data_IF_770854645304
#
_entry.id   IF_770854645304
#
_cell.length_a   1.000
_cell.length_b   1.000
_cell.length_c   1.000
_cell.angle_alpha   90.00
_cell.angle_beta   90.00
_cell.angle_gamma   90.00
#
_symmetry.space_group_name_H-M   'P 1'
#
loop_
_entity.id
_entity.type
_entity.pdbx_description
1 polymer ?
#
# COMPACT_ATOMS: atom_id res chain seq x y z
N UNK A 1 -12.19 -2.07 -0.08
CA UNK A 1 -11.97 -1.15 -1.18
C UNK A 1 -12.69 -1.64 -2.21
N UNK A 2 -13.22 -0.33 -3.25
CA UNK A 2 -14.09 -0.61 -4.25
C UNK A 2 -13.45 -0.33 -5.24
N UNK A 3 -13.73 -1.27 -6.75
CA UNK A 3 -12.87 -1.20 -7.78
C UNK A 3 -13.53 -1.22 -9.06
N UNK A 4 -13.55 -0.05 -9.90
CA UNK A 4 -14.35 0.39 -11.27
C UNK A 4 -13.09 0.25 -12.40
N UNK A 5 -14.05 -1.04 -13.41
CA UNK A 5 -12.87 -1.30 -14.54
C UNK A 5 -13.53 -0.30 -15.75
N UNK A 6 -12.50 0.39 -16.83
CA UNK A 6 -13.05 0.74 -18.50
C UNK A 6 -13.14 0.41 -19.33
N UNK A 7 -13.55 0.08 -20.56
CA UNK A 7 -13.16 -0.14 -21.67
C UNK A 7 -12.45 1.28 -22.30
N UNK A 8 -11.87 1.20 -23.84
CA UNK A 8 -11.05 2.28 -24.06
C UNK A 8 -12.12 3.53 -24.97
N UNK A 9 -13.42 3.61 -24.80
CA UNK A 9 -14.16 4.30 -24.83
C UNK A 9 -15.02 5.42 -23.41
N UNK A 10 -14.23 4.94 -22.11
CA UNK A 10 -14.30 5.34 -20.89
C UNK A 10 -15.98 5.25 -20.24
N UNK A 11 -16.40 3.84 -20.78
CA UNK A 11 -17.52 3.05 -20.30
C UNK A 11 -17.45 2.24 -18.64
N UNK A 12 -17.81 2.01 -17.75
CA UNK A 12 -17.35 0.97 -16.89
C UNK A 12 -18.13 -0.60 -17.77
N UNK A 13 -16.74 -1.78 -17.22
CA UNK A 13 -16.74 -2.37 -17.46
C UNK A 13 -17.30 -3.37 -16.65
N UNK A 14 -16.85 -3.21 -15.34
CA UNK A 14 -16.93 -4.05 -14.24
C UNK A 14 -17.18 -3.08 -12.97
N UNK A 15 -17.69 -3.50 -11.92
CA UNK A 15 -16.89 -3.51 -10.64
C UNK A 15 -16.60 -4.11 -9.29
N UNK A 16 -16.13 -4.04 -8.48
CA UNK A 16 -16.13 -5.17 -7.45
C UNK A 16 -16.23 -4.47 -6.15
N UNK A 17 -15.88 -5.24 -4.92
CA UNK A 17 -15.72 -4.50 -3.52
C UNK A 17 -14.66 -5.77 -3.37
N UNK A 18 -13.83 -5.29 -2.67
CA UNK A 18 -12.81 -6.40 -1.86
C UNK A 18 -12.85 -6.11 -0.32
N UNK A 19 -12.52 -6.52 0.29
CA UNK A 19 -12.82 -6.48 2.16
C UNK A 19 -11.61 -7.48 2.29
N UNK A 20 -10.66 -6.61 2.76
CA UNK A 20 -9.54 -7.28 3.05
C UNK A 20 -9.09 -7.11 4.59
N UNK A 21 -8.93 -8.50 5.46
CA UNK A 21 -8.39 -8.41 6.76
C UNK A 21 -7.00 -8.60 7.39
N UNK A 22 -6.06 -7.74 7.35
CA UNK A 22 -4.44 -8.22 8.07
C UNK A 22 -4.57 -8.18 9.49
N UNK A 23 -3.96 -9.13 9.91
CA UNK A 23 -3.48 -9.50 11.20
C UNK A 23 -1.88 -9.84 11.35
N UNK A 24 -0.97 -9.16 12.02
CA UNK A 24 0.06 -9.62 12.43
C UNK A 24 -0.36 -10.63 13.62
N UNK A 25 0.78 -11.74 13.12
CA UNK A 25 0.63 -12.89 14.11
C UNK A 25 1.79 -13.21 14.39
N UNK A 26 3.03 -12.86 14.18
CA UNK A 26 4.18 -12.50 15.05
C UNK A 26 5.12 -11.55 14.43
N UNK A 27 5.93 -10.89 15.35
CA UNK A 27 7.33 -10.08 14.99
C UNK A 27 8.36 -10.79 15.37
N UNK A 28 9.79 -11.22 14.73
CA UNK A 28 10.54 -11.75 15.29
C UNK A 28 12.00 -11.08 14.59
N UNK A 29 13.41 -11.20 14.85
CA UNK A 29 14.42 -10.98 14.94
C UNK A 29 14.71 -10.32 13.30
N UNK A 30 13.81 -11.36 12.50
CA UNK A 30 14.04 -10.70 10.64
C UNK A 30 13.03 -10.20 10.31
N UNK A 31 11.98 -10.23 11.10
CA UNK A 31 10.59 -9.34 10.22
C UNK A 31 9.39 -9.36 10.90
N UNK A 32 7.73 -10.12 10.53
CA UNK A 32 7.11 -9.86 10.40
C UNK A 32 6.25 -10.98 9.69
N UNK A 33 5.16 -11.56 10.44
CA UNK A 33 4.44 -12.77 9.57
C UNK A 33 3.02 -12.25 9.75
N UNK A 34 2.06 -11.98 8.93
CA UNK A 34 0.92 -11.02 9.00
C UNK A 34 0.05 -12.49 7.89
N UNK A 35 -0.85 -12.68 8.84
CA UNK A 35 -2.06 -13.43 8.19
C UNK A 35 -3.57 -12.29 7.19
N UNK A 36 -3.64 -12.63 6.26
CA UNK A 36 -4.54 -11.82 5.12
C UNK A 36 -5.54 -12.70 4.73
N UNK A 37 -6.81 -12.10 5.28
CA UNK A 37 -8.31 -12.63 4.98
C UNK A 37 -8.70 -11.77 3.97
N UNK A 38 -9.29 -12.43 2.68
CA UNK A 38 -10.15 -11.61 1.47
C UNK A 38 -11.15 -11.85 1.56
N UNK A 39 -12.33 -10.99 1.37
CA UNK A 39 -13.77 -11.26 0.36
C UNK A 39 -13.58 -10.70 -0.71
N UNK A 40 -14.02 -10.94 -2.20
CA UNK A 40 -14.65 -9.91 -3.08
C UNK A 40 -15.67 -10.65 -3.29
N UNK A 41 -16.29 -9.45 -4.00
CA UNK A 41 -18.12 -9.50 -4.14
C UNK A 41 -18.10 -8.81 -5.61
N UNK A 42 -18.47 -9.29 -6.49
CA UNK A 42 -18.52 -9.09 -7.85
C UNK A 42 -19.77 -9.55 -8.49
N UNK A 43 -20.84 -8.46 -9.38
CA UNK A 43 -21.83 -8.35 -9.07
C UNK A 43 -22.87 -9.30 -8.39
N UNK A 44 -23.01 -8.68 -6.81
CA UNK A 44 -23.65 -9.08 -5.73
C UNK A 44 -22.63 -10.41 -5.91
N UNK A 45 -22.20 -11.32 -6.07
CA UNK A 45 -21.57 -12.62 -5.39
C UNK A 45 -20.28 -12.54 -4.72
N UNK A 46 -20.33 -12.85 -3.38
CA UNK A 46 -19.48 -13.10 -2.48
C UNK A 46 -18.25 -14.54 -2.62
N UNK A 47 -17.58 -13.93 -2.66
CA UNK A 47 -16.24 -15.18 -2.94
C UNK A 47 -15.15 -15.06 -1.48
N UNK A 48 -14.83 -15.83 -0.81
CA UNK A 48 -13.82 -15.81 0.23
C UNK A 48 -12.80 -16.36 -0.57
N UNK A 49 -11.69 -15.89 -0.45
CA UNK A 49 -10.07 -16.52 -0.30
C UNK A 49 -9.76 -17.25 0.35
N UNK A 50 -8.82 -18.21 0.26
CA UNK A 50 -7.94 -19.16 1.39
C UNK A 50 -7.44 -17.79 2.37
N UNK A 51 -7.68 -18.07 3.70
CA UNK A 51 -6.22 -17.07 4.36
C UNK A 51 -4.73 -17.35 3.97
N UNK A 52 -3.99 -16.13 3.86
CA UNK A 52 -3.13 -16.29 3.26
C UNK A 52 -1.64 -15.71 4.42
N UNK A 53 -1.03 -16.77 4.84
CA UNK A 53 0.14 -16.19 5.40
C UNK A 53 1.41 -15.46 4.74
N UNK A 54 1.96 -14.40 5.07
CA UNK A 54 2.71 -13.63 4.47
C UNK A 54 3.72 -13.31 5.59
N UNK A 55 5.16 -13.71 5.16
CA UNK A 55 6.10 -13.28 5.71
C UNK A 55 6.66 -12.16 5.04
N UNK A 56 7.23 -11.46 5.48
CA UNK A 56 8.08 -9.97 5.24
C UNK A 56 9.27 -9.58 6.39
N UNK A 57 9.91 -9.19 5.51
CA UNK A 57 11.33 -8.65 6.27
C UNK A 57 11.05 -7.23 6.77
N UNK A 58 11.88 -6.86 6.86
CA UNK A 58 11.30 -5.56 7.99
C UNK A 58 11.92 -3.89 6.47
N UNK A 59 12.38 -4.58 5.96
CA UNK A 59 12.68 -3.46 4.81
C UNK A 59 11.93 -3.26 3.21
N UNK A 60 11.02 -4.56 3.59
CA UNK A 60 9.76 -5.26 2.51
C UNK A 60 10.33 -6.62 1.35
N UNK A 61 11.10 -7.06 2.42
CA UNK A 61 12.35 -8.12 1.49
C UNK A 61 11.39 -9.50 1.37
N UNK A 62 11.30 -10.44 0.69
CA UNK A 62 10.96 -11.80 0.78
C UNK A 62 11.71 -12.14 1.05
N UNK A 63 11.99 -13.70 1.77
CA UNK A 63 12.74 -14.92 1.86
C UNK A 63 13.27 -15.03 0.33
N UNK A 64 14.92 -15.74 0.49
CA UNK A 64 15.36 -15.88 -0.94
C UNK A 64 15.99 -14.91 -1.47
N UNK A 65 15.84 -13.83 -1.21
CA UNK A 65 17.07 -12.55 -2.21
C UNK A 65 17.85 -11.97 -1.45
N UNK A 66 19.49 -11.67 -2.19
CA UNK A 66 20.65 -11.16 -1.77
C UNK A 66 20.66 -9.50 -1.53
N UNK A 67 20.43 -9.16 -0.54
CA UNK A 67 20.59 -7.93 -0.48
C UNK A 67 21.87 -6.80 0.22
N UNK A 68 22.03 -6.08 -0.60
CA UNK A 68 23.21 -5.45 -0.47
C UNK A 68 22.72 -3.84 -0.16
N UNK A 69 22.73 -3.44 0.87
CA UNK A 69 22.90 -1.90 1.36
C UNK A 69 24.13 -1.28 1.00
N UNK A 70 24.12 0.26 0.75
CA UNK A 70 25.01 1.02 0.74
C UNK A 70 24.80 2.48 0.97
N UNK A 71 25.33 3.02 1.97
CA UNK A 71 24.73 4.59 2.21
C UNK A 71 25.71 5.72 1.36
N UNK A 72 24.77 6.44 0.85
CA UNK A 72 25.13 7.50 -0.32
C UNK A 72 24.93 8.75 0.52
N UNK A 73 24.86 8.60 1.52
CA UNK A 73 25.20 9.91 2.35
C UNK A 73 23.94 10.79 2.59
N UNK A 74 24.26 12.01 2.70
CA UNK A 74 23.37 13.23 3.30
C UNK A 74 22.74 14.09 2.21
N UNK A 75 21.55 14.60 2.59
CA UNK A 75 20.56 14.78 1.27
C UNK A 75 19.14 15.76 2.00
N UNK A 76 18.57 16.49 1.06
CA UNK A 76 17.56 17.03 1.90
C UNK A 76 16.39 17.26 0.57
N UNK A 77 15.30 17.47 1.32
CA UNK A 77 13.69 16.66 0.46
C UNK A 77 13.19 17.79 1.11
N UNK A 78 12.18 18.65 0.14
CA UNK A 78 11.35 19.74 0.29
C UNK A 78 10.02 19.45 0.48
N UNK A 79 9.32 19.33 1.51
CA UNK A 79 8.09 18.80 1.61
C UNK A 79 6.91 20.48 2.32
N UNK A 80 6.24 20.80 1.95
CA UNK A 80 5.20 21.28 2.15
C UNK A 80 5.66 23.14 2.29
N UNK A 81 7.12 23.11 1.20
CA UNK A 81 8.07 24.61 1.33
C UNK A 81 8.69 24.17 2.12
N UNK A 82 8.90 23.39 2.99
CA UNK A 82 10.13 23.03 3.80
C UNK A 82 11.30 22.09 3.94
N UNK A 83 12.66 22.93 3.91
CA UNK A 83 13.60 21.57 3.57
C UNK A 83 13.82 20.60 4.69
N UNK A 84 13.97 19.31 4.76
CA UNK A 84 14.46 18.08 6.09
C UNK A 84 15.37 17.77 5.43
N UNK A 85 16.53 17.75 6.79
CA UNK A 85 17.51 17.00 6.41
C UNK A 85 17.46 15.40 6.10
N UNK A 86 17.83 14.66 5.21
CA UNK A 86 17.78 13.19 5.35
C UNK A 86 19.33 12.52 4.75
N UNK A 87 18.88 11.18 5.21
CA UNK A 87 20.18 10.15 4.88
C UNK A 87 19.39 9.92 3.86
N UNK A 88 20.03 8.94 2.67
CA UNK A 88 19.73 8.46 1.83
C UNK A 88 20.61 6.96 1.58
N UNK A 89 19.84 5.99 1.22
CA UNK A 89 20.27 4.77 1.46
C UNK A 89 20.05 4.42 0.39
N UNK A 90 20.50 3.37 -0.30
CA UNK A 90 20.46 2.15 -1.73
C UNK A 90 20.47 1.01 -1.13
N UNK A 91 19.33 0.13 -1.33
CA UNK A 91 19.27 -0.89 -1.47
C UNK A 91 19.38 -1.84 -2.41
N UNK A 92 20.18 -2.54 -2.86
CA UNK A 92 19.78 -3.56 -3.81
C UNK A 92 19.78 -5.01 -3.67
N UNK A 93 18.06 -5.64 -4.67
CA UNK A 93 18.17 -6.76 -4.11
C UNK A 93 18.16 -7.98 -5.71
N UNK A 94 18.71 -8.85 -5.81
CA UNK A 94 18.28 -9.73 -6.88
C UNK A 94 18.16 -11.10 -6.59
N UNK A 95 17.42 -11.81 -7.55
CA UNK A 95 17.06 -13.05 -7.23
C UNK A 95 17.47 -13.76 -8.66
N UNK A 96 16.58 -15.16 -9.32
CA UNK A 96 17.37 -15.41 -10.49
C UNK A 96 16.68 -14.82 -11.76
N UNK A 97 15.91 -14.01 -11.87
CA UNK A 97 15.64 -13.44 -13.00
C UNK A 97 15.69 -11.85 -12.67
N UNK A 98 15.50 -11.40 -12.04
CA UNK A 98 15.27 -9.69 -11.50
C UNK A 98 16.46 -9.17 -10.80
N UNK A 99 17.09 -7.49 -10.92
CA UNK A 99 17.33 -6.78 -9.99
C UNK A 99 16.40 -5.53 -9.66
N UNK A 100 16.72 -5.60 -8.35
CA UNK A 100 15.99 -4.35 -7.79
C UNK A 100 16.68 -3.03 -7.19
N UNK A 101 16.80 -1.66 -7.59
CA UNK A 101 17.70 -1.24 -6.84
C UNK A 101 16.41 0.03 -6.11
N UNK A 102 16.76 0.21 -4.85
CA UNK A 102 15.83 0.68 -4.44
C UNK A 102 16.37 1.98 -3.54
N UNK A 103 16.08 2.70 -3.89
CA UNK A 103 16.60 4.57 -3.39
C UNK A 103 15.63 5.06 -2.20
N UNK A 104 16.22 5.03 -0.75
CA UNK A 104 15.16 5.38 0.16
C UNK A 104 15.97 7.04 0.76
N UNK A 105 14.72 8.20 1.19
CA UNK A 105 15.30 9.25 1.84
C UNK A 105 14.48 9.12 2.93
N UNK A 106 15.72 8.66 3.93
CA UNK A 106 14.86 8.91 5.41
C UNK A 106 15.06 9.74 6.24
N UNK A 107 14.44 10.52 7.43
CA UNK A 107 14.88 11.46 8.27
C UNK A 107 14.44 11.11 9.70
N UNK A 108 15.55 10.98 10.82
CA UNK A 108 14.84 10.49 12.44
C UNK A 108 14.27 11.64 12.71
N UNK A 109 14.29 12.75 12.24
CA UNK A 109 13.28 13.97 12.83
C UNK A 109 11.86 13.86 12.41
N UNK A 110 11.63 13.17 11.80
CA UNK A 110 9.97 13.08 11.09
C UNK A 110 9.38 11.66 11.11
N UNK A 111 8.16 11.74 11.39
CA UNK A 111 7.30 10.76 11.10
C UNK A 111 6.67 10.75 10.23
N UNK A 112 6.39 10.00 8.86
CA UNK A 112 7.47 8.72 8.67
C UNK A 112 8.91 9.26 8.64
N UNK A 113 9.37 8.31 9.42
CA UNK A 113 11.14 8.45 9.08
C UNK A 113 11.52 8.17 8.03
N UNK A 114 10.62 7.50 6.59
CA UNK A 114 10.95 7.16 5.61
C UNK A 114 10.11 8.26 4.43
N UNK A 115 10.84 9.51 3.55
CA UNK A 115 10.04 10.50 3.37
C UNK A 115 10.39 10.35 1.98
N UNK A 116 10.82 9.58 1.13
CA UNK A 116 10.55 9.27 -0.39
C UNK A 116 11.53 7.93 -0.38
N UNK A 117 10.87 7.19 -1.10
CA UNK A 117 11.57 6.05 -1.88
C UNK A 117 11.18 5.60 -3.66
N UNK A 118 12.54 5.26 -3.75
CA UNK A 118 12.00 5.21 -5.42
C UNK A 118 13.22 3.91 -5.95
N UNK A 119 12.01 3.14 -6.61
CA UNK A 119 12.78 1.58 -7.33
C UNK A 119 12.79 1.35 -8.48
N UNK A 120 13.25 1.06 -8.98
CA UNK A 120 13.85 0.47 -10.63
C UNK A 120 13.73 -1.28 -10.63
N UNK A 121 12.88 -1.97 -10.97
CA UNK A 121 13.02 -3.17 -11.46
C UNK A 121 13.68 -3.59 -12.77
N UNK A 122 14.65 -4.17 -12.96
CA UNK A 122 14.91 -4.48 -14.16
C UNK A 122 14.96 -6.31 -14.50
N UNK A 123 14.87 -6.25 -15.56
CA UNK A 123 15.24 -8.05 -15.92
C UNK A 123 16.56 -8.36 -15.68
N UNK A 124 17.23 -9.82 -15.11
CA UNK A 124 18.64 -9.74 -15.15
C UNK A 124 19.19 -9.93 -16.53
N UNK A 125 18.44 -10.45 -17.22
CA UNK A 125 19.38 -11.03 -18.50
C UNK A 125 19.72 -9.86 -19.50
N UNK A 126 18.04 -9.16 -19.13
CA UNK A 126 18.43 -8.12 -20.68
C UNK A 126 18.78 -6.87 -20.03
N UNK A 127 18.62 -6.63 -19.14
CA UNK A 127 18.54 -5.22 -18.21
C UNK A 127 17.56 -4.27 -18.25
N UNK A 128 16.80 -4.76 -19.03
CA UNK A 128 15.68 -4.03 -19.48
C UNK A 128 14.79 -3.43 -18.23
N UNK A 129 13.97 -2.02 -17.63
CA UNK A 129 13.52 -1.74 -16.38
C UNK A 129 11.84 -2.93 -17.16
N UNK A 130 11.13 -3.38 -15.87
CA UNK A 130 10.04 -3.88 -16.12
C UNK A 130 9.14 -2.84 -15.05
N UNK A 131 9.63 -2.59 -14.17
CA UNK A 131 9.00 -1.39 -13.03
C UNK A 131 9.68 -0.35 -12.53
N UNK A 132 9.08 1.31 -12.14
CA UNK A 132 9.82 1.91 -11.93
C UNK A 132 8.50 2.34 -10.75
N UNK A 133 8.92 2.74 -9.65
CA UNK A 133 8.16 3.18 -8.48
C UNK A 133 9.16 4.23 -8.10
N UNK A 134 8.16 5.54 -7.77
CA UNK A 134 8.25 6.40 -6.72
C UNK A 134 7.45 6.95 -5.54
N UNK A 135 7.48 6.61 -4.77
CA UNK A 135 6.70 7.14 -3.27
C UNK A 135 6.94 8.10 -2.78
N UNK A 136 6.34 9.37 -2.66
CA UNK A 136 6.67 10.46 -1.88
C UNK A 136 5.40 10.87 -1.07
N UNK A 137 6.14 11.24 0.33
CA UNK A 137 5.38 12.31 1.24
C UNK A 137 5.56 13.78 0.82
N UNK A 138 4.27 14.16 0.63
CA UNK A 138 3.25 15.39 -0.26
C UNK A 138 2.83 16.19 1.05
N UNK A 139 2.89 15.72 1.91
CA UNK A 139 2.16 16.30 3.75
C UNK A 139 2.37 15.71 4.75
N UNK A 140 2.89 16.26 5.57
CA UNK A 140 2.73 15.77 7.21
C UNK A 140 1.84 16.39 8.38
N UNK A 141 1.61 15.55 9.07
CA UNK A 141 1.08 16.18 10.48
C UNK A 141 -0.35 16.31 10.25
N UNK A 142 -0.92 16.26 9.33
CA UNK A 142 -2.28 16.86 8.82
C UNK A 142 -3.39 16.43 9.41
N UNK A 143 -4.56 16.58 10.41
CA UNK A 143 -5.12 15.95 10.48
C UNK A 143 -6.64 15.61 9.90
N UNK A 144 -6.90 14.12 9.51
CA UNK A 144 -7.66 13.16 9.35
C UNK A 144 -8.65 12.78 10.74
N UNK A 145 -9.91 12.34 10.41
CA UNK A 145 -10.91 12.16 10.87
C UNK A 145 -10.90 10.05 10.03
N UNK A 146 -10.01 9.45 11.65
CA UNK A 146 -9.91 8.00 11.60
C UNK A 146 -11.57 7.44 12.14
N UNK A 147 -12.34 6.68 11.93
CA UNK A 147 -13.42 6.18 12.67
C UNK A 147 -14.20 7.39 12.90
N UNK A 148 -14.28 7.35 14.60
CA UNK A 148 -14.78 8.50 15.47
C UNK A 148 -13.04 9.48 15.92
N UNK A 149 -11.85 9.39 15.79
CA UNK A 149 -10.98 10.18 16.12
C UNK A 149 -10.46 11.30 15.35
N UNK A 150 -9.44 12.32 15.82
CA UNK A 150 -8.63 13.09 15.11
C UNK A 150 -7.42 12.28 14.84
N UNK A 151 -6.53 12.30 13.94
CA UNK A 151 -5.29 10.75 14.01
C UNK A 151 -4.40 12.22 13.16
N UNK A 152 -3.23 12.74 13.58
CA UNK A 152 -2.04 12.91 12.55
C UNK A 152 -1.98 12.10 12.00
N UNK A 153 -1.93 12.28 10.52
CA UNK A 153 -1.72 11.51 9.27
C UNK A 153 -0.28 12.29 8.23
N UNK A 154 0.11 11.48 7.54
CA UNK A 154 0.71 11.59 6.37
C UNK A 154 0.13 11.45 5.36
N UNK A 155 0.59 12.03 4.18
CA UNK A 155 -0.13 12.07 2.59
C UNK A 155 0.70 11.90 2.14
N UNK A 156 0.91 10.50 1.10
CA UNK A 156 1.96 9.94 0.13
C UNK A 156 1.39 9.91 -1.19
N UNK A 157 1.67 10.02 -1.95
CA UNK A 157 1.70 9.98 -3.35
C UNK A 157 2.84 8.72 -3.87
N UNK A 158 1.97 7.98 -4.82
CA UNK A 158 2.45 6.67 -5.30
C UNK A 158 2.55 6.63 -7.42
N UNK A 159 3.87 6.77 -7.70
CA UNK A 159 3.68 6.78 -9.19
C UNK A 159 4.37 5.71 -9.43
N UNK A 160 3.27 4.38 -10.17
CA UNK A 160 4.36 2.90 -10.30
C UNK A 160 4.29 3.05 -11.75
N UNK A 161 5.36 2.77 -12.61
CA UNK A 161 5.21 2.78 -14.21
C UNK A 161 5.03 1.17 -14.50
N UNK A 162 4.97 0.42 -15.33
CA UNK A 162 5.11 -0.46 -15.97
C UNK A 162 5.05 -0.95 -17.69
N UNK A 163 5.78 -1.66 -18.40
CA UNK A 163 5.15 -1.83 -19.66
C UNK A 163 3.91 -1.31 -20.15
N UNK A 164 2.80 -1.98 -19.34
CA UNK A 164 1.21 -1.49 -19.73
C UNK A 164 0.69 -0.25 -19.40
N UNK A 165 1.56 0.78 -18.96
CA UNK A 165 0.47 1.60 -18.18
C UNK A 165 1.33 2.48 -16.81
N UNK A 166 0.21 3.00 -16.47
CA UNK A 166 0.89 3.81 -15.14
C UNK A 166 -0.09 3.84 -14.02
N UNK A 167 0.34 3.56 -13.02
CA UNK A 167 -0.74 3.64 -11.74
C UNK A 167 -0.17 4.65 -11.04
N UNK A 168 -1.27 5.70 -10.72
CA UNK A 168 -0.94 6.52 -9.59
C UNK A 168 -2.04 6.15 -8.06
N UNK A 169 -1.44 6.97 -7.09
CA UNK A 169 -1.98 6.12 -5.97
C UNK A 169 -1.73 7.80 -4.86
N UNK A 170 -2.77 8.06 -4.38
CA UNK A 170 -2.66 8.51 -3.49
C UNK A 170 -3.39 7.86 -2.12
N UNK A 171 -2.41 8.40 -0.94
CA UNK A 171 -2.65 7.59 0.36
C UNK A 171 -2.91 8.19 1.54
N UNK A 172 -3.60 8.23 2.30
CA UNK A 172 -3.24 8.70 4.08
C UNK A 172 -2.89 7.74 4.83
N UNK A 173 -1.75 7.63 5.54
CA UNK A 173 -1.29 6.84 6.33
C UNK A 173 -1.27 7.56 7.81
N UNK A 174 -1.18 6.54 9.12
CA UNK A 174 -1.23 7.16 10.08
C UNK A 174 -0.20 6.02 11.15
N UNK A 175 1.01 5.82 11.62
CA UNK A 175 1.80 5.40 12.83
C UNK A 175 0.70 4.81 13.76
N UNK A 176 -0.04 5.29 13.99
CA UNK A 176 -1.18 5.43 15.13
C UNK A 176 -2.18 4.07 14.40
N UNK A 177 -2.48 3.78 13.26
CA UNK A 177 -2.88 2.74 12.84
C UNK A 177 -2.79 1.53 12.67
N UNK A 178 -3.20 0.06 13.23
CA UNK A 178 -2.43 -1.15 12.57
C UNK A 178 -2.11 -0.90 11.08
N UNK A 179 -0.94 -1.39 10.62
CA UNK A 179 -0.65 -1.66 9.48
C UNK A 179 -0.47 -0.39 8.24
N UNK A 180 -0.76 0.83 8.74
CA UNK A 180 -0.68 2.55 8.96
C UNK A 180 -1.77 3.01 7.56
N UNK A 181 -2.43 2.10 6.62
CA UNK A 181 -3.25 2.63 6.02
C UNK A 181 -4.34 3.39 6.32
N UNK A 182 -5.21 4.65 5.95
CA UNK A 182 -6.58 4.44 6.35
C UNK A 182 -7.43 4.74 5.43
N UNK A 183 -6.32 5.40 4.02
CA UNK A 183 -7.47 4.88 2.87
C UNK A 183 -6.60 5.76 2.21
N UNK A 184 -6.59 5.13 0.47
CA UNK A 184 -5.75 5.64 -0.97
C UNK A 184 -7.12 5.84 -2.07
N UNK A 185 -7.16 6.72 -2.88
CA UNK A 185 -7.63 6.28 -4.16
C UNK A 185 -6.38 6.01 -5.36
N UNK A 186 -7.02 5.70 -6.12
CA UNK A 186 -5.73 4.86 -7.04
C UNK A 186 -6.34 5.17 -8.83
N UNK A 187 -5.82 5.04 -9.70
CA UNK A 187 -6.02 5.43 -10.85
C UNK A 187 -4.91 4.66 -11.77
N UNK A 188 -5.28 3.81 -13.07
CA UNK A 188 -4.61 2.99 -13.67
C UNK A 188 -4.65 3.96 -14.97
N UNK A 189 -3.63 3.77 -15.63
CA UNK A 189 -4.20 4.29 -17.17
C UNK A 189 -2.93 3.06 -17.78
N UNK A 190 -3.63 3.04 -19.37
CA UNK A 190 -2.87 2.15 -20.22
C UNK A 190 -1.45 3.02 -20.77
N UNK A 191 -0.86 2.26 -21.69
CA UNK A 191 0.01 3.43 -22.45
C UNK A 191 0.05 4.25 -23.48
N UNK A 192 -1.06 4.60 -23.59
CA UNK A 192 -2.10 5.30 -24.25
C UNK A 192 -2.71 6.79 -23.37
N UNK A 193 -2.49 6.70 -21.94
CA UNK A 193 -2.88 7.42 -21.17
C UNK A 193 -4.69 7.67 -20.89
N UNK A 194 -4.84 6.72 -21.06
CA UNK A 194 -6.61 6.64 -20.83
C UNK A 194 -6.91 5.80 -19.62
N UNK A 195 -7.90 6.30 -18.95
CA UNK A 195 -7.89 5.69 -17.30
C UNK A 195 -8.70 4.06 -17.66
N UNK A 196 -8.38 2.93 -17.38
CA UNK A 196 -8.68 1.64 -17.65
C UNK A 196 -9.17 0.81 -15.83
N UNK A 197 -8.51 1.25 -15.05
CA UNK A 197 -9.02 1.02 -13.74
C UNK A 197 -9.07 2.39 -12.61
N UNK A 198 -9.87 2.49 -11.53
CA UNK A 198 -10.12 3.43 -10.49
C UNK A 198 -10.24 2.58 -9.45
N UNK A 199 -9.76 2.89 -8.22
CA UNK A 199 -10.08 1.89 -6.55
C UNK A 199 -10.07 2.80 -5.79
N UNK A 200 -10.74 3.04 -4.57
CA UNK A 200 -10.59 3.75 -3.76
C UNK A 200 -10.94 2.61 -2.31
N UNK A 201 -9.85 2.56 -1.61
CA UNK A 201 -9.54 1.83 -0.44
C UNK A 201 -10.07 2.93 0.99
N UNK A 202 -10.88 2.34 2.34
CA UNK A 202 -11.06 3.07 3.16
C UNK A 202 -10.77 1.98 4.24
N UNK A 203 -10.06 2.26 5.75
CA UNK A 203 -10.11 1.36 6.83
C UNK A 203 -11.44 1.98 7.60
N UNK A 204 -12.44 0.05 7.60
CA UNK A 204 -13.57 0.29 8.41
C UNK A 204 -13.60 -0.04 9.62
N UNK A 205 -12.23 -0.92 10.00
CA UNK A 205 -12.06 -0.87 11.85
C UNK A 205 -10.46 -1.50 11.81
N UNK A 206 -10.06 -1.12 13.06
CA UNK A 206 -8.27 -1.96 13.80
C UNK A 206 -8.99 -2.12 15.18
N UNK A 207 -8.40 -2.90 15.54
CA UNK A 207 -7.80 -3.56 17.20
C UNK A 207 -6.39 -3.65 16.98
N UNK A 208 -6.13 -3.57 18.20
CA UNK A 208 -4.85 -3.25 18.93
C UNK A 208 -4.17 -4.25 19.89
N UNK A 209 -5.63 -4.79 20.54
CA UNK A 209 -5.38 -5.75 21.20
C UNK A 209 -5.28 -7.11 20.77
N UNK A 210 -4.04 -7.61 21.83
CA UNK A 210 -3.92 -9.34 21.20
C UNK A 210 -4.73 -10.50 20.83
N UNK A 211 -5.16 -11.08 20.14
CA UNK A 211 -6.36 -11.89 19.60
C UNK A 211 -6.23 -12.98 20.67
N UNK A 212 -7.00 -12.84 21.34
CA UNK A 212 -7.55 -13.83 22.41
C UNK A 212 -8.37 -14.92 21.26
N UNK A 213 -8.34 -15.92 21.57
CA UNK A 213 -8.72 -16.90 20.39
C UNK A 213 -10.42 -16.83 20.53
N UNK A 214 -10.54 -16.12 19.40
CA UNK A 214 -12.25 -15.59 19.77
C UNK A 214 -12.71 -16.87 18.39
N UNK A 215 -13.33 -18.13 19.26
CA UNK A 215 -14.43 -19.05 18.62
C UNK A 215 -15.42 -18.36 18.16
N UNK A 216 -16.04 -17.91 17.17
CA UNK A 216 -17.14 -17.46 16.53
C UNK A 216 -17.51 -16.07 15.90
N UNK A 217 -16.63 -14.80 15.74
CA UNK A 217 -16.91 -13.85 14.95
C UNK A 217 -17.38 -13.46 13.71
N UNK A 218 -17.71 -14.85 13.05
CA UNK A 218 -17.99 -15.17 11.29
C UNK A 218 -19.44 -14.37 11.17
N UNK A 219 -20.29 -15.02 12.70
CA UNK A 219 -21.79 -14.30 12.85
C UNK A 219 -22.37 -12.89 13.01
N UNK A 220 -21.54 -11.98 13.73
CA UNK A 220 -21.66 -11.08 14.30
C UNK A 220 -21.54 -9.79 12.91
N UNK A 221 -20.64 -9.97 12.31
CA UNK A 221 -20.42 -9.26 10.82
C UNK A 221 -21.88 -9.11 10.11
N UNK A 222 -22.30 -10.19 9.72
CA UNK A 222 -23.08 -10.27 8.67
C UNK A 222 -24.61 -9.26 8.82
N UNK A 223 -25.50 -8.55 10.31
CA UNK A 223 -26.10 -8.11 10.90
C UNK A 223 -25.42 -6.60 10.54
N UNK A 224 -23.89 -5.82 10.94
CA UNK A 224 -24.01 -4.39 10.35
C UNK A 224 -23.96 -3.81 9.07
N UNK A 225 -23.92 -4.77 7.84
CA UNK A 225 -23.47 -4.65 5.87
C UNK A 225 -25.09 -4.50 5.73
N UNK A 226 -26.12 -4.59 6.84
CA UNK A 226 -27.53 -4.56 5.95
C UNK A 226 -27.85 -3.00 6.11
N UNK A 227 -27.27 -2.08 6.91
CA UNK A 227 -27.62 -0.87 7.44
C UNK A 227 -26.94 0.53 6.56
N UNK A 228 -25.28 -0.21 5.34
CA UNK A 228 -25.34 0.68 4.41
C UNK A 228 -25.96 0.81 3.37
N UNK A 229 -26.64 0.79 2.97
CA UNK A 229 -27.55 1.14 1.86
C UNK A 229 -27.07 2.61 1.02
N UNK A 230 -25.95 3.22 0.50
CA UNK A 230 -25.80 4.32 -0.33
C UNK A 230 -26.69 4.17 -1.10
N UNK A 231 -27.94 5.08 -1.29
CA UNK A 231 -28.87 5.78 -2.32
C UNK A 231 -27.93 6.12 -3.68
N UNK A 232 -27.98 5.14 -4.74
CA UNK A 232 -27.25 5.63 -5.98
C UNK A 232 -28.74 6.59 -6.62
N UNK A 233 -27.89 7.55 -6.82
CA UNK A 233 -28.70 8.67 -7.63
C UNK A 233 -27.79 9.30 -8.71
#
# INVERSE_FOLDING_TARGET
>A
MVTETFDEQGNTTGSSITETRMTLNEVNGTGVVLEVDMVVEIAGKRIAAPPQIVKQGYHGELDDKTVHISDLGSGKIIIEGQEIPCRIEQVETTNTRTKTILKTHWSASTEPCVLKRQSVTSDLESGEPLSQSNVEVVALDMPCKVLSEIKSTVHLKTVLKHPRGTTITLSVTSNEIPGGVICHTAKELNEKGQIVRRSALELIDYDLKPREERTGLFHRWRSRLQSHRIPMH
#
